data_IF_095678864975
#
_entry.id   IF_095678864975
#
_cell.length_a   1.000
_cell.length_b   1.000
_cell.length_c   1.000
_cell.angle_alpha   90.00
_cell.angle_beta   90.00
_cell.angle_gamma   90.00
#
_symmetry.space_group_name_H-M   'P 1'
#
loop_
_entity.id
_entity.type
_entity.pdbx_description
1 polymer ?
#
# COMPACT_ATOMS: atom_id res chain seq x y z
N UNK A 1 1.53 -37.71 16.58
CA UNK A 1 2.41 -36.28 17.22
C UNK A 1 1.70 -35.04 16.26
N UNK A 2 0.48 -34.53 16.46
CA UNK A 2 -0.38 -33.45 15.97
C UNK A 2 0.83 -32.14 16.03
N UNK A 3 0.61 -31.85 14.65
CA UNK A 3 1.05 -30.39 14.83
C UNK A 3 0.21 -29.21 15.06
N UNK A 4 0.41 -28.62 16.38
CA UNK A 4 0.03 -27.72 17.10
C UNK A 4 0.42 -26.97 17.43
N UNK A 5 0.31 -25.77 17.11
CA UNK A 5 1.32 -24.50 17.43
C UNK A 5 2.06 -24.26 16.05
N UNK A 6 1.63 -23.49 15.16
CA UNK A 6 2.30 -22.40 14.45
C UNK A 6 1.41 -21.54 14.97
N UNK A 7 2.03 -20.42 15.98
CA UNK A 7 1.29 -19.41 16.29
C UNK A 7 1.58 -18.73 14.52
N UNK A 8 1.11 -18.36 13.57
CA UNK A 8 0.90 -17.64 12.31
C UNK A 8 -0.46 -17.63 12.68
N UNK A 9 -0.63 -15.82 13.59
CA UNK A 9 -2.06 -15.48 13.77
C UNK A 9 -2.61 -15.14 12.12
N UNK A 10 -3.08 -15.77 11.41
CA UNK A 10 -4.17 -15.36 10.25
C UNK A 10 -5.04 -14.71 10.93
N UNK A 11 -4.74 -13.00 11.07
CA UNK A 11 -6.08 -12.38 11.33
C UNK A 11 -6.97 -12.81 10.43
N UNK A 12 -8.43 -12.71 11.56
CA UNK A 12 -9.78 -13.29 10.67
C UNK A 12 -9.95 -12.63 9.44
N UNK A 13 -9.52 -13.08 8.36
CA UNK A 13 -9.49 -12.45 7.19
C UNK A 13 -10.84 -11.99 6.72
N UNK A 14 -11.19 -10.53 6.56
CA UNK A 14 -12.44 -9.69 6.04
C UNK A 14 -12.59 -10.26 4.91
N UNK A 15 -13.79 -10.38 4.25
CA UNK A 15 -14.28 -10.79 2.83
C UNK A 15 -13.50 -9.57 1.83
N UNK A 16 -13.51 -8.24 2.19
CA UNK A 16 -12.56 -7.64 1.36
C UNK A 16 -11.06 -8.08 1.44
N UNK A 17 -10.40 -8.38 2.61
CA UNK A 17 -9.03 -8.52 2.22
C UNK A 17 -9.07 -10.09 1.45
N UNK A 18 -9.88 -10.85 1.42
CA UNK A 18 -9.83 -12.19 0.48
C UNK A 18 -9.56 -11.48 -0.99
N UNK A 19 -10.94 -10.79 -0.91
CA UNK A 19 -11.50 -10.22 -2.39
C UNK A 19 -10.26 -9.55 -2.95
N UNK A 20 -9.80 -8.37 -2.09
CA UNK A 20 -8.61 -7.63 -2.74
C UNK A 20 -7.19 -8.26 -2.99
N UNK A 21 -6.81 -9.51 -2.38
CA UNK A 21 -5.62 -10.96 -2.91
C UNK A 21 -6.23 -11.33 -3.85
N UNK A 22 -7.54 -11.63 -4.39
CA UNK A 22 -7.47 -12.37 -5.69
C UNK A 22 -7.47 -11.55 -6.56
N UNK A 23 -8.38 -10.30 -6.42
CA UNK A 23 -8.27 -9.30 -7.69
C UNK A 23 -6.98 -9.03 -8.23
N UNK A 24 -5.57 -8.65 -6.94
CA UNK A 24 -4.26 -8.21 -7.55
C UNK A 24 -3.91 -9.96 -7.95
N UNK A 25 -3.81 -10.92 -7.29
CA UNK A 25 -3.32 -12.31 -7.94
C UNK A 25 -3.65 -12.51 -9.22
N UNK A 26 -5.46 -12.54 -10.10
CA UNK A 26 -5.68 -12.35 -10.86
C UNK A 26 -4.91 -11.53 -12.51
N UNK A 27 -4.87 -10.22 -11.49
CA UNK A 27 -3.81 -8.87 -12.23
C UNK A 27 -2.48 -9.46 -12.51
N UNK A 28 -2.08 -9.76 -11.24
CA UNK A 28 -0.05 -10.32 -11.48
C UNK A 28 0.26 -11.54 -12.27
N UNK A 29 -0.94 -12.47 -12.23
CA UNK A 29 -0.08 -14.05 -12.51
C UNK A 29 -0.05 -13.99 -14.02
N UNK A 30 -0.63 -12.79 -14.58
CA UNK A 30 -0.52 -12.93 -16.51
C UNK A 30 0.43 -11.96 -16.67
N UNK A 31 1.42 -11.76 -15.72
CA UNK A 31 2.85 -10.95 -15.96
C UNK A 31 3.90 -11.15 -15.21
N UNK A 32 3.99 -12.01 -13.81
CA UNK A 32 4.71 -12.54 -13.11
C UNK A 32 4.65 -13.84 -12.50
N UNK A 33 5.60 -14.07 -11.64
CA UNK A 33 5.51 -15.41 -10.83
C UNK A 33 4.74 -14.68 -9.73
N UNK A 34 3.79 -15.85 -9.41
CA UNK A 34 3.27 -15.05 -7.70
C UNK A 34 2.52 -16.17 -6.86
N UNK A 35 2.77 -15.89 -5.90
CA UNK A 35 2.39 -17.03 -4.70
C UNK A 35 1.68 -16.40 -4.02
N UNK A 36 0.46 -16.66 -3.70
CA UNK A 36 -0.66 -16.36 -2.61
C UNK A 36 -0.40 -17.16 -1.19
N UNK A 37 -0.64 -16.39 -0.04
CA UNK A 37 -0.51 -16.92 1.24
C UNK A 37 1.32 -17.33 1.18
N UNK A 38 2.30 -16.87 0.69
CA UNK A 38 3.57 -17.63 1.19
C UNK A 38 4.24 -17.62 2.21
N UNK A 39 4.38 -18.68 3.01
CA UNK A 39 5.51 -18.57 3.88
C UNK A 39 6.63 -18.17 3.31
N UNK A 40 7.40 -17.68 4.82
CA UNK A 40 8.80 -16.94 5.05
C UNK A 40 8.72 -17.26 6.80
N UNK A 41 9.74 -18.67 7.12
CA UNK A 41 9.43 -19.61 8.08
C UNK A 41 10.29 -18.49 9.10
N UNK A 42 11.54 -17.82 8.51
CA UNK A 42 12.68 -17.36 9.25
C UNK A 42 12.45 -15.81 9.57
N UNK A 43 11.12 -15.39 8.62
CA UNK A 43 9.97 -14.01 9.52
C UNK A 43 9.41 -14.53 10.55
N UNK A 44 9.09 -15.68 10.35
CA UNK A 44 7.34 -16.48 11.39
C UNK A 44 6.63 -15.54 10.58
N UNK A 45 6.27 -15.53 9.42
CA UNK A 45 5.45 -14.44 8.82
C UNK A 45 5.23 -15.21 7.42
N UNK A 46 3.58 -14.76 6.75
CA UNK A 46 2.94 -15.62 5.29
C UNK A 46 2.12 -13.60 4.83
N UNK A 47 3.03 -14.22 3.69
CA UNK A 47 2.97 -12.86 2.86
C UNK A 47 1.53 -13.22 1.90
N UNK A 48 0.62 -12.29 2.14
CA UNK A 48 -0.22 -12.21 1.04
C UNK A 48 -0.36 -12.16 0.13
N UNK A 49 0.68 -11.90 -0.64
CA UNK A 49 1.02 -11.93 -2.27
C UNK A 49 2.81 -11.91 -2.45
N UNK A 50 3.40 -12.90 -2.90
CA UNK A 50 4.48 -12.60 -2.93
C UNK A 50 4.74 -13.24 -4.39
N UNK A 51 6.00 -11.97 -5.07
CA UNK A 51 6.00 -11.80 -6.46
C UNK A 51 7.46 -11.73 -6.37
N UNK A 52 7.77 -12.48 -8.02
CA UNK A 52 8.99 -12.85 -8.34
C UNK A 52 10.13 -13.14 -7.55
N UNK A 53 9.62 -13.77 -6.25
CA UNK A 53 10.58 -13.82 -5.13
C UNK A 53 11.60 -12.94 -4.43
N UNK A 54 10.66 -11.36 -4.24
CA UNK A 54 11.10 -10.52 -4.05
C UNK A 54 10.76 -9.56 -3.70
N UNK A 55 9.14 -9.80 -4.05
CA UNK A 55 8.15 -8.52 -3.59
C UNK A 55 7.17 -9.25 -2.72
N UNK A 56 7.07 -8.31 -1.57
CA UNK A 56 5.92 -9.35 -0.56
C UNK A 56 4.81 -7.38 -1.03
N UNK A 57 3.67 -8.06 -1.23
CA UNK A 57 2.17 -7.25 -1.47
C UNK A 57 1.17 -7.88 -0.26
N UNK A 58 1.43 -6.65 0.58
CA UNK A 58 0.65 -6.83 2.06
C UNK A 58 -0.83 -6.15 2.11
N UNK A 59 -1.91 -6.71 1.91
CA UNK A 59 -3.06 -6.04 1.98
C UNK A 59 -3.86 -5.96 3.25
N UNK A 60 -3.66 -5.01 3.71
CA UNK A 60 -4.18 -4.21 5.26
C UNK A 60 -5.58 -3.93 4.95
N UNK A 61 -6.89 -4.40 5.45
CA UNK A 61 -7.95 -4.09 5.59
C UNK A 61 -8.53 -3.33 6.97
N UNK A 62 -7.88 -3.66 8.16
CA UNK A 62 -8.17 -3.29 9.34
C UNK A 62 -7.08 -3.16 9.81
N UNK A 63 -7.50 -2.40 11.39
CA UNK A 63 -6.03 -1.57 11.94
C UNK A 63 -5.26 -2.67 12.57
N UNK A 64 -4.19 -2.16 12.78
CA UNK A 64 -2.83 -2.81 13.62
C UNK A 64 -2.27 -2.37 14.11
N UNK A 65 -1.59 -2.79 15.51
CA UNK A 65 -0.54 -1.68 16.17
C UNK A 65 0.64 -1.52 15.59
N UNK A 66 0.69 -0.44 15.69
CA UNK A 66 2.09 0.29 14.80
C UNK A 66 3.85 -0.62 15.09
N UNK A 67 3.85 -1.07 16.09
CA UNK A 67 4.48 -1.72 16.75
C UNK A 67 4.74 -2.88 15.83
N UNK A 68 3.59 -3.93 15.51
CA UNK A 68 3.39 -4.90 14.68
C UNK A 68 4.02 -4.27 12.93
N UNK A 69 3.24 -3.54 12.74
CA UNK A 69 3.60 -2.81 11.24
C UNK A 69 4.96 -2.42 10.96
N UNK A 70 5.54 -2.34 11.83
CA UNK A 70 7.19 -1.99 11.98
C UNK A 70 7.95 -2.69 11.86
N UNK A 71 7.56 -4.11 12.78
CA UNK A 71 8.23 -5.51 12.90
C UNK A 71 8.18 -6.07 11.56
N UNK A 72 6.72 -6.23 10.98
CA UNK A 72 6.64 -7.07 10.12
C UNK A 72 7.44 -6.26 8.11
N UNK A 73 7.00 -5.27 8.49
CA UNK A 73 7.98 -4.11 7.33
C UNK A 73 9.81 -4.80 7.62
N UNK A 74 10.08 -4.47 8.91
CA UNK A 74 11.94 -4.52 8.99
C UNK A 74 11.79 -5.95 8.72
N UNK A 75 11.46 -6.63 9.16
CA UNK A 75 11.38 -8.38 9.03
C UNK A 75 11.46 -9.00 7.31
N UNK A 76 10.77 -8.42 6.70
CA UNK A 76 11.15 -8.44 4.65
C UNK A 76 12.18 -7.73 4.56
N UNK A 77 12.60 -6.20 4.80
CA UNK A 77 13.65 -5.56 4.71
C UNK A 77 14.75 -6.01 5.17
N UNK A 78 14.83 -6.69 6.46
CA UNK A 78 16.51 -7.61 6.93
C UNK A 78 16.83 -8.72 6.32
N UNK A 79 15.74 -9.12 5.06
CA UNK A 79 15.97 -10.62 4.08
C UNK A 79 16.29 -10.14 2.74
N UNK A 80 16.42 -8.49 2.40
CA UNK A 80 16.80 -8.02 0.88
C UNK A 80 15.20 -7.52 0.25
N UNK A 81 13.82 -8.56 0.85
CA UNK A 81 12.37 -8.16 0.45
C UNK A 81 12.24 -7.03 0.55
N UNK A 82 11.70 -6.58 -0.84
CA UNK A 82 10.71 -5.09 -1.18
C UNK A 82 9.39 -5.46 -0.13
N UNK A 83 8.96 -4.42 0.55
CA UNK A 83 7.10 -4.73 0.82
C UNK A 83 6.46 -3.62 0.28
N UNK A 84 5.21 -4.35 -0.03
CA UNK A 84 4.41 -2.68 0.00
C UNK A 84 3.34 -3.07 0.11
N UNK A 85 2.43 -2.43 1.32
CA UNK A 85 1.18 -2.24 1.83
C UNK A 85 0.02 -1.43 0.91
N UNK A 86 -0.74 -2.04 0.44
CA UNK A 86 -2.01 -1.65 0.20
C UNK A 86 -3.19 -1.75 0.58
N UNK A 87 -3.95 -0.71 1.08
CA UNK A 87 -4.87 -0.34 1.96
C UNK A 87 -6.42 -0.48 1.42
N UNK A 88 -6.94 -1.36 2.56
CA UNK A 88 -8.61 -1.26 2.28
C UNK A 88 -9.35 -0.03 2.81
N UNK A 89 -10.80 -0.11 2.37
CA UNK A 89 -11.18 1.08 2.89
C UNK A 89 -11.27 1.75 4.14
N UNK A 90 -11.48 0.74 5.20
CA UNK A 90 -11.23 1.48 6.91
C UNK A 90 -9.68 2.19 6.90
N UNK A 91 -8.51 2.18 6.24
CA UNK A 91 -7.14 2.76 6.61
C UNK A 91 -7.19 3.75 5.37
N UNK A 92 -8.31 4.27 4.33
CA UNK A 92 -7.92 5.05 3.50
C UNK A 92 -7.91 6.61 4.16
N UNK A 93 -7.01 7.08 3.64
CA UNK A 93 -6.81 8.89 3.90
C UNK A 93 -7.90 9.40 3.81
N UNK A 94 -8.16 10.25 4.92
CA UNK A 94 -9.24 11.02 4.78
C UNK A 94 -8.41 12.55 5.40
N UNK A 95 -9.41 13.54 6.22
CA UNK A 95 -9.32 14.58 6.58
C UNK A 95 -7.93 14.94 7.45
N UNK A 96 -7.77 13.94 7.86
CA UNK A 96 -6.09 13.78 9.08
C UNK A 96 -5.33 12.45 8.98
N UNK A 97 -4.22 12.57 8.94
CA UNK A 97 -3.22 11.75 9.28
C UNK A 97 -3.32 10.76 10.38
N UNK A 98 -3.59 9.99 10.44
CA UNK A 98 -3.41 9.25 11.70
C UNK A 98 -1.47 8.67 12.01
N UNK A 99 -1.58 8.26 13.01
CA UNK A 99 0.08 7.67 13.32
C UNK A 99 0.12 6.27 12.74
N UNK A 100 -1.15 5.76 12.64
CA UNK A 100 -1.05 4.19 11.86
C UNK A 100 -0.80 4.38 10.53
N UNK A 101 -1.87 4.82 10.23
CA UNK A 101 -1.41 5.63 8.38
C UNK A 101 0.03 6.46 8.18
N UNK A 102 0.68 6.98 9.17
CA UNK A 102 1.79 7.49 8.98
C UNK A 102 2.84 6.50 8.85
N UNK A 103 2.87 5.16 9.52
CA UNK A 103 3.85 3.99 8.98
C UNK A 103 3.31 3.38 7.62
N UNK A 104 2.40 3.82 6.64
CA UNK A 104 2.08 3.01 5.70
C UNK A 104 2.88 4.01 4.57
N UNK A 105 3.15 5.13 4.80
CA UNK A 105 3.94 6.07 3.87
C UNK A 105 5.15 5.65 3.54
N UNK A 106 4.66 6.08 1.73
CA UNK A 106 6.56 5.96 0.88
C UNK A 106 6.56 7.16 0.47
N UNK A 107 7.64 7.30 0.36
CA UNK A 107 8.37 8.66 -0.26
C UNK A 107 8.90 8.61 -1.40
N UNK A 108 8.98 8.87 -2.28
CA UNK A 108 10.22 9.33 -3.38
C UNK A 108 10.11 11.04 -4.24
N UNK A 109 11.37 11.00 -4.66
CA UNK A 109 11.93 12.44 -4.98
C UNK A 109 10.16 13.05 -5.72
N UNK A 110 10.01 11.96 -6.98
CA UNK A 110 9.15 12.52 -7.65
C UNK A 110 7.75 12.56 -7.59
N UNK A 111 7.29 11.86 -6.15
CA UNK A 111 5.97 11.84 -5.74
C UNK A 111 6.01 12.47 -4.69
N UNK A 112 6.41 12.63 -3.75
CA UNK A 112 6.54 12.85 -2.14
C UNK A 112 6.42 12.34 -1.41
N UNK A 113 5.59 12.29 -0.95
CA UNK A 113 5.04 11.35 0.51
C UNK A 113 3.76 10.40 -0.23
N UNK A 114 3.27 9.44 -0.17
CA UNK A 114 2.37 8.76 -1.38
C UNK A 114 2.10 7.26 -0.35
N UNK A 115 1.00 7.10 -0.56
CA UNK A 115 0.11 5.89 -0.36
C UNK A 115 -0.57 5.11 -1.21
N UNK A 116 -0.68 3.50 -1.07
CA UNK A 116 -1.85 2.86 -2.16
C UNK A 116 -2.84 2.45 -1.36
N UNK A 117 -4.17 2.48 -2.24
CA UNK A 117 -5.43 2.15 -2.31
C UNK A 117 -5.70 1.25 -2.83
N UNK A 118 -6.85 0.10 -1.92
CA UNK A 118 -7.59 -1.07 -3.30
C UNK A 118 -9.13 -0.55 -2.77
N UNK A 119 -9.83 0.11 -4.19
CA UNK A 119 -11.28 0.21 -3.93
C UNK A 119 -12.27 -0.56 -5.17
N UNK A 120 -12.53 -1.51 -4.26
CA UNK A 120 -12.89 -2.63 -4.42
C UNK A 120 -14.61 -2.04 -5.36
N UNK A 121 -15.10 -1.16 -4.47
CA UNK A 121 -16.17 -0.45 -5.10
C UNK A 121 -15.89 0.05 -6.56
N UNK A 122 -15.59 1.08 -6.68
CA UNK A 122 -14.73 1.63 -8.35
C UNK A 122 -13.76 0.26 -9.28
N UNK A 123 -13.67 -0.51 -8.32
CA UNK A 123 -12.76 -1.57 -9.56
C UNK A 123 -11.31 -0.65 -9.74
N UNK A 124 -10.93 -0.14 -8.01
CA UNK A 124 -9.44 1.04 -8.96
C UNK A 124 -8.58 0.70 -7.65
N UNK A 125 -6.95 0.51 -8.06
CA UNK A 125 -5.78 0.73 -7.10
C UNK A 125 -5.81 2.35 -7.19
N UNK A 126 -5.71 3.01 -5.92
CA UNK A 126 -5.54 4.27 -6.19
C UNK A 126 -4.38 4.74 -5.52
N UNK A 127 -3.52 5.51 -6.03
CA UNK A 127 -2.57 6.29 -5.34
C UNK A 127 -3.07 7.70 -5.14
N UNK A 128 -2.74 7.93 -3.96
CA UNK A 128 -2.65 9.19 -2.96
C UNK A 128 -0.89 9.79 -2.98
N UNK A 129 -0.75 10.73 -3.20
CA UNK A 129 0.56 11.51 -3.48
C UNK A 129 0.44 12.74 -3.34
N UNK A 130 2.18 13.21 -3.44
CA UNK A 130 1.98 14.62 -2.65
C UNK A 130 1.29 14.60 -1.15
N UNK A 131 1.13 13.95 -0.77
CA UNK A 131 0.51 13.93 1.01
C UNK A 131 1.42 15.02 1.52
N UNK A 132 0.68 15.80 1.91
CA UNK A 132 1.44 17.24 3.35
C UNK A 132 -0.17 17.52 4.13
N UNK A 133 0.53 18.59 4.81
CA UNK A 133 -0.44 19.04 5.77
C UNK A 133 -0.27 20.16 5.97
N UNK A 134 -1.14 21.16 5.93
CA UNK A 134 -1.04 22.57 6.19
C UNK A 134 -0.85 22.96 7.54
N UNK A 135 -0.84 23.99 8.19
CA UNK A 135 -0.10 24.42 8.99
C UNK A 135 -1.38 24.71 10.14
N UNK A 136 -2.95 24.19 9.69
CA UNK A 136 -3.90 24.00 10.56
C UNK A 136 -4.15 22.28 10.63
N UNK A 137 -3.05 21.19 10.34
CA UNK A 137 -3.50 20.04 10.19
C UNK A 137 -4.24 19.54 9.18
N UNK A 138 -4.97 20.04 8.28
CA UNK A 138 -5.54 19.49 7.29
C UNK A 138 -4.71 18.50 5.96
N UNK A 139 -5.07 17.85 6.11
CA UNK A 139 -4.59 16.41 4.76
C UNK A 139 -4.80 17.11 3.18
N UNK A 140 -3.84 17.31 2.41
CA UNK A 140 -4.18 17.59 1.18
C UNK A 140 -2.79 16.30 0.58
N UNK A 141 -3.22 15.82 -0.91
CA UNK A 141 -3.17 14.96 -1.57
C UNK A 141 -3.81 14.97 -2.97
N UNK A 142 -2.25 14.63 -3.93
CA UNK A 142 -3.26 14.24 -4.97
C UNK A 142 -3.72 12.69 -5.49
N UNK A 143 -4.55 12.46 -6.71
CA UNK A 143 -4.72 11.10 -6.62
C UNK A 143 -4.93 10.79 -8.11
N UNK A 144 -4.40 9.64 -8.12
CA UNK A 144 -4.55 9.22 -9.56
C UNK A 144 -4.88 7.59 -8.96
N UNK A 145 -5.72 6.99 -10.32
CA UNK A 145 -6.62 5.76 -10.19
C UNK A 145 -6.65 5.29 -11.34
N UNK A 146 -6.19 3.66 -11.25
CA UNK A 146 -5.59 2.69 -12.27
C UNK A 146 -6.66 1.43 -11.95
N UNK A 147 -7.54 1.25 -13.12
CA UNK A 147 -8.99 0.48 -13.60
C UNK A 147 -7.81 -0.49 -13.58
N UNK A 148 -8.57 -2.12 -12.40
CA UNK A 148 -7.85 -3.38 -12.37
C UNK A 148 -7.91 -4.13 -13.72
N UNK A 149 -6.68 -4.52 -14.31
CA UNK A 149 -6.15 -5.53 -15.11
C UNK A 149 -6.48 -4.41 -16.13
N UNK A 150 -6.30 -3.27 -16.73
CA UNK A 150 -6.18 -2.51 -17.96
C UNK A 150 -4.66 -2.71 -17.86
N UNK A 151 -3.87 -2.19 -17.28
CA UNK A 151 -2.48 -1.99 -17.04
C UNK A 151 -1.81 -2.52 -16.54
N UNK A 152 -0.15 -2.81 -16.88
CA UNK A 152 0.46 -4.20 -16.02
C UNK A 152 0.64 -3.28 -14.81
N UNK A 153 0.24 -4.17 -13.83
CA UNK A 153 0.20 -3.64 -12.10
C UNK A 153 1.52 -3.93 -11.80
N UNK A 154 3.29 -4.60 -12.51
CA UNK A 154 4.06 -4.40 -12.11
C UNK A 154 4.95 -3.01 -12.60
N UNK A 155 4.37 -2.23 -13.92
CA UNK A 155 5.16 -1.12 -14.13
C UNK A 155 4.11 0.13 -13.54
N UNK A 156 2.58 -0.18 -12.91
CA UNK A 156 2.05 0.46 -12.25
C UNK A 156 3.22 1.24 -10.31
N UNK A 157 3.27 -0.27 -9.80
CA UNK A 157 3.86 0.03 -8.76
C UNK A 157 5.30 0.50 -8.96
N UNK A 158 5.83 0.20 -9.99
CA UNK A 158 7.41 0.22 -10.41
C UNK A 158 7.71 1.87 -10.64
N UNK A 159 6.26 2.41 -11.36
CA UNK A 159 6.68 3.48 -12.16
C UNK A 159 5.40 4.35 -12.15
N UNK A 160 4.68 4.32 -10.95
CA UNK A 160 3.39 5.52 -10.99
C UNK A 160 3.51 6.48 -11.67
N UNK A 161 3.97 6.88 -11.92
CA UNK A 161 4.34 8.26 -12.43
C UNK A 161 4.75 8.84 -14.02
N UNK A 162 5.19 7.87 -14.80
CA UNK A 162 5.27 7.46 -16.02
C UNK A 162 3.68 8.07 -16.62
N UNK A 163 2.98 7.60 -16.25
CA UNK A 163 1.47 7.85 -16.56
C UNK A 163 1.17 9.20 -16.19
N UNK A 164 1.55 10.05 -15.68
CA UNK A 164 1.08 11.14 -15.02
C UNK A 164 0.93 12.28 -16.63
N UNK A 165 0.04 12.39 -16.62
CA UNK A 165 -0.39 14.06 -17.32
C UNK A 165 0.17 15.06 -16.62
N UNK A 166 1.22 15.30 -16.45
CA UNK A 166 1.30 17.21 -15.72
C UNK A 166 -0.32 17.73 -15.84
N UNK A 167 -0.91 17.69 -15.26
CA UNK A 167 -1.79 18.76 -15.07
C UNK A 167 -1.40 20.10 -14.83
N UNK A 168 -1.51 20.95 -15.03
CA UNK A 168 -0.54 21.72 -14.46
C UNK A 168 -1.16 21.93 -12.42
N UNK A 169 -0.45 22.50 -12.03
CA UNK A 169 -0.59 22.57 -10.47
C UNK A 169 -0.65 24.02 -10.22
N UNK A 170 -1.60 24.40 -9.94
CA UNK A 170 -2.18 25.54 -8.96
C UNK A 170 -1.72 24.89 -7.79
N UNK A 171 -0.77 25.50 -7.39
CA UNK A 171 -0.26 25.59 -5.92
C UNK A 171 -1.24 26.77 -5.52
N UNK A 172 -2.19 26.50 -4.35
CA UNK A 172 -2.89 27.14 -3.46
C UNK A 172 -1.98 28.01 -3.20
N UNK A 173 -1.23 29.18 -3.41
CA UNK A 173 -0.10 29.88 -2.41
C UNK A 173 -1.69 29.76 -0.98
N UNK A 174 -0.33 29.66 -0.43
CA UNK A 174 -0.74 29.55 1.37
C UNK A 174 -0.51 31.31 1.46
N UNK A 175 -1.83 31.89 1.69
CA UNK A 175 -1.20 33.34 2.05
C UNK A 175 -0.51 33.09 3.06
N UNK A 176 -0.10 32.89 3.77
CA UNK A 176 0.18 32.62 5.25
C UNK A 176 1.39 32.53 5.45
N UNK A 177 2.21 31.68 3.93
CA UNK A 177 3.74 31.39 4.01
C UNK A 177 4.04 32.59 3.05
N UNK A 178 3.70 33.18 2.41
CA UNK A 178 3.83 34.53 1.22
C UNK A 178 4.04 35.63 2.58
N UNK A 179 4.00 35.55 3.91
CA UNK A 179 4.30 36.61 4.19
C UNK A 179 5.12 36.86 5.44
N UNK A 180 6.23 35.68 5.01
CA UNK A 180 7.53 35.58 5.66
C UNK A 180 8.90 35.33 4.78
#
# INVERSE_FOLDING_TARGET
KTLKDCDFSSENESPEHLANKEVLYRWLKTEAVVQLEYPLPELKQIADLFVNDNLALEVQCSPLPQKVLKERSEGYRSQGYQVLWLLGEKLWLKERLTRLQQGFLYFSQNMGFYIWELDKKKQVLRLKYLIHQDLRGKLHYQIKEFPYGQDSLLEILRFPYKKQKISHFTVSEDKDICRY
#
